data_IF_312902642828
#
_entry.id   IF_312902642828
#
_cell.length_a   1.000
_cell.length_b   1.000
_cell.length_c   1.000
_cell.angle_alpha   90.00
_cell.angle_beta   90.00
_cell.angle_gamma   90.00
#
_symmetry.space_group_name_H-M   'P 1'
#
loop_
_entity.id
_entity.type
_entity.pdbx_description
1 polymer ?
#
# COMPACT_ATOMS: atom_id res chain seq x y z
N UNK A 1 -5.29 -15.25 5.60
CA UNK A 1 -4.62 -15.82 6.93
C UNK A 1 -3.15 -16.49 5.89
N UNK A 2 -2.52 -17.14 6.61
CA UNK A 2 -0.96 -17.78 5.68
C UNK A 2 -2.26 -19.01 4.92
N UNK A 3 -1.29 -19.47 4.05
CA UNK A 3 -1.68 -20.98 3.50
C UNK A 3 -1.00 -21.48 4.53
N UNK A 4 -1.82 -23.05 4.96
CA UNK A 4 -1.05 -24.18 5.69
C UNK A 4 -0.17 -24.56 4.69
N UNK A 5 0.95 -25.48 5.77
CA UNK A 5 1.84 -26.09 4.80
C UNK A 5 1.08 -27.03 4.17
N UNK A 6 -0.07 -27.80 5.04
CA UNK A 6 -1.12 -29.24 3.62
C UNK A 6 -1.43 -28.54 2.91
N UNK A 7 -2.16 -26.97 2.47
CA UNK A 7 -2.71 -26.38 1.42
C UNK A 7 -1.64 -26.44 0.48
N UNK A 8 -0.27 -25.85 0.97
CA UNK A 8 0.43 -25.73 -0.09
C UNK A 8 1.21 -26.84 -1.12
N UNK A 9 1.15 -27.75 0.29
CA UNK A 9 1.54 -29.29 -0.61
C UNK A 9 0.73 -29.42 -1.04
N UNK A 10 -0.58 -29.60 -1.26
CA UNK A 10 -1.69 -30.12 -2.09
C UNK A 10 -2.02 -29.59 -3.16
N UNK A 11 -1.52 -28.46 -3.22
CA UNK A 11 -1.43 -27.39 -4.75
C UNK A 11 -0.37 -27.46 -5.16
N UNK A 12 1.34 -28.06 -5.18
CA UNK A 12 2.08 -28.32 -5.97
C UNK A 12 2.57 -29.67 -5.79
N UNK A 13 1.33 -30.44 -5.36
CA UNK A 13 1.32 -31.80 -5.74
C UNK A 13 3.13 -32.37 -4.67
N UNK A 14 3.31 -31.76 -3.73
CA UNK A 14 3.82 -31.92 -2.84
C UNK A 14 3.60 -32.20 -1.30
N UNK A 15 4.42 -33.29 -0.88
CA UNK A 15 4.29 -33.04 0.80
C UNK A 15 4.50 -32.16 1.48
N UNK A 16 3.90 -31.95 2.65
CA UNK A 16 4.12 -30.38 3.47
C UNK A 16 5.20 -30.06 3.49
N UNK A 17 6.43 -31.46 4.22
CA UNK A 17 7.21 -30.99 4.51
C UNK A 17 8.66 -30.34 3.14
N UNK A 18 8.76 -30.79 2.19
CA UNK A 18 9.44 -30.26 1.11
C UNK A 18 8.73 -29.07 0.89
N UNK A 19 7.54 -28.36 0.94
CA UNK A 19 7.25 -26.67 0.83
C UNK A 19 7.45 -26.21 2.25
N UNK A 20 7.70 -26.80 3.05
CA UNK A 20 7.73 -26.39 4.23
C UNK A 20 9.48 -25.76 4.20
N UNK A 21 10.10 -26.76 3.89
CA UNK A 21 11.54 -26.38 3.78
C UNK A 21 12.03 -25.26 2.92
N UNK A 22 11.09 -25.48 1.86
CA UNK A 22 11.54 -24.34 0.73
C UNK A 22 11.63 -22.64 1.00
N UNK A 23 9.91 -22.87 1.17
CA UNK A 23 9.58 -21.42 1.88
C UNK A 23 10.43 -20.55 3.24
N UNK A 24 10.87 -22.05 3.96
CA UNK A 24 11.95 -21.40 4.93
C UNK A 24 12.97 -20.98 4.71
N UNK A 25 13.57 -21.61 3.64
CA UNK A 25 14.90 -21.34 2.79
C UNK A 25 14.67 -20.23 2.00
N UNK A 26 13.96 -19.61 1.30
CA UNK A 26 13.32 -18.33 0.82
C UNK A 26 13.18 -17.34 1.80
N UNK A 27 12.93 -17.52 2.91
CA UNK A 27 12.62 -16.70 4.08
C UNK A 27 14.01 -16.28 4.47
N UNK A 28 14.74 -17.41 4.93
CA UNK A 28 15.93 -17.56 5.53
C UNK A 28 16.88 -16.22 4.83
N UNK A 29 16.92 -17.02 3.26
CA UNK A 29 17.91 -16.44 2.36
C UNK A 29 17.55 -14.61 1.80
N UNK A 30 16.49 -13.97 2.43
CA UNK A 30 15.82 -12.68 2.41
C UNK A 30 14.85 -12.92 1.24
N UNK A 31 14.10 -13.62 0.59
CA UNK A 31 13.55 -13.65 -0.82
C UNK A 31 11.98 -13.39 -0.28
N UNK A 32 11.44 -14.19 0.42
CA UNK A 32 10.72 -14.02 1.36
C UNK A 32 10.48 -12.80 2.45
N UNK A 33 9.97 -11.49 2.57
CA UNK A 33 9.84 -11.02 3.46
C UNK A 33 8.71 -11.00 4.81
N UNK A 34 7.46 -11.05 3.91
CA UNK A 34 6.44 -11.79 5.63
C UNK A 34 5.28 -12.26 4.39
N UNK A 35 4.67 -13.31 5.43
CA UNK A 35 3.02 -13.50 4.87
C UNK A 35 2.06 -12.96 5.38
N UNK A 36 1.22 -11.98 4.76
CA UNK A 36 0.29 -11.22 5.01
C UNK A 36 -1.06 -12.16 4.35
N UNK A 37 -2.21 -11.79 5.03
CA UNK A 37 -3.58 -11.92 4.21
C UNK A 37 -3.71 -11.13 3.70
N UNK A 38 -4.48 -11.45 2.55
CA UNK A 38 -4.71 -10.37 1.38
C UNK A 38 -6.53 -9.70 1.44
N UNK A 39 -7.16 -8.79 2.01
CA UNK A 39 -8.36 -8.46 2.59
C UNK A 39 -9.24 -8.62 1.17
N UNK A 40 -10.17 -8.88 1.24
CA UNK A 40 -11.30 -8.59 0.22
C UNK A 40 -11.82 -7.02 0.29
N UNK A 41 -11.19 -6.09 -0.33
CA UNK A 41 -12.21 -4.80 -0.06
C UNK A 41 -13.41 -4.75 -0.69
N UNK A 42 -14.11 -5.09 -1.07
CA UNK A 42 -15.47 -5.49 -1.78
C UNK A 42 -16.20 -5.19 0.03
N UNK A 43 -15.94 -6.40 0.27
CA UNK A 43 -16.45 -6.76 1.68
C UNK A 43 -16.37 -5.47 2.71
N UNK A 44 -14.98 -4.71 2.73
CA UNK A 44 -14.24 -3.80 3.49
C UNK A 44 -15.10 -2.40 2.76
N UNK A 45 -15.94 -2.27 2.07
CA UNK A 45 -16.37 -1.18 1.02
C UNK A 45 -15.24 -0.35 0.91
N UNK A 46 -14.22 -0.94 0.75
CA UNK A 46 -12.52 -0.13 0.26
C UNK A 46 -12.73 -0.33 -1.31
N UNK A 47 -13.41 -0.79 -2.49
CA UNK A 47 -13.34 -0.80 -3.68
C UNK A 47 -12.67 -0.20 -4.45
N UNK A 48 -12.64 0.89 -4.51
CA UNK A 48 -11.58 1.71 -5.33
C UNK A 48 -10.99 2.52 -4.66
N UNK A 49 -9.18 2.71 -5.15
CA UNK A 49 -8.55 3.48 -4.46
C UNK A 49 -8.53 5.20 -4.57
N UNK A 50 -8.60 6.11 -4.27
CA UNK A 50 -8.48 7.07 -4.70
C UNK A 50 -6.80 7.64 -4.33
N UNK A 51 -5.80 8.14 -5.46
CA UNK A 51 -4.64 8.49 -6.01
C UNK A 51 -4.60 9.79 -5.72
N UNK A 52 -3.95 10.53 -4.81
CA UNK A 52 -3.97 11.86 -4.33
C UNK A 52 -2.10 12.38 -4.57
N UNK A 53 -2.45 13.58 -5.30
CA UNK A 53 -1.06 14.14 -5.74
C UNK A 53 -1.07 15.08 -4.53
N UNK A 54 0.19 15.27 -3.86
CA UNK A 54 0.15 16.24 -2.59
C UNK A 54 1.94 17.00 -3.71
N UNK A 55 1.70 18.48 -3.24
CA UNK A 55 2.82 19.11 -3.57
C UNK A 55 2.67 20.17 -2.31
N UNK A 56 4.01 20.63 -2.05
CA UNK A 56 4.84 21.28 -1.32
C UNK A 56 5.96 22.38 -1.40
N UNK A 57 5.77 23.45 -0.57
CA UNK A 57 6.65 24.61 -1.31
C UNK A 57 7.91 24.38 -0.16
N UNK A 58 7.22 23.87 0.89
CA UNK A 58 8.48 23.81 2.36
C UNK A 58 9.30 22.04 1.98
N UNK A 59 9.84 22.16 1.79
CA UNK A 59 11.09 21.17 1.67
C UNK A 59 11.81 20.89 2.89
N UNK A 60 11.99 21.47 4.31
CA UNK A 60 13.07 21.49 5.03
C UNK A 60 12.46 19.92 5.61
N UNK A 61 13.44 19.89 6.81
CA UNK A 61 13.26 18.56 7.68
C UNK A 61 12.02 18.31 8.56
N UNK A 62 12.28 20.11 9.15
CA UNK A 62 10.81 19.30 9.81
C UNK A 62 9.33 19.15 9.62
N UNK A 63 9.06 19.89 8.35
CA UNK A 63 8.06 19.46 7.91
C UNK A 63 7.76 17.78 7.34
N UNK A 64 8.81 17.60 6.61
CA UNK A 64 9.38 16.04 5.81
C UNK A 64 8.80 15.23 6.86
N UNK A 65 9.76 15.28 7.84
CA UNK A 65 9.56 14.71 9.42
C UNK A 65 7.80 14.05 9.92
N UNK A 66 7.27 15.50 9.57
CA UNK A 66 6.14 16.11 10.60
C UNK A 66 4.83 15.07 9.18
N UNK A 67 5.08 15.01 8.31
CA UNK A 67 4.31 14.36 6.54
C UNK A 67 4.48 13.11 7.15
N UNK A 68 5.79 12.94 6.85
CA UNK A 68 6.34 11.16 7.38
C UNK A 68 5.01 10.46 8.44
N UNK A 69 5.47 11.05 9.49
CA UNK A 69 4.51 10.85 10.62
C UNK A 69 2.96 10.49 10.48
N UNK A 70 2.47 11.97 9.87
CA UNK A 70 0.85 12.09 9.46
C UNK A 70 0.82 10.81 8.56
N UNK A 71 1.80 10.55 7.20
CA UNK A 71 1.35 9.60 6.36
C UNK A 71 1.40 8.20 7.37
N UNK A 72 2.30 7.75 8.37
CA UNK A 72 2.22 6.26 8.95
C UNK A 72 1.41 6.52 9.99
N UNK A 73 0.60 7.04 10.53
CA UNK A 73 -0.57 7.15 11.62
C UNK A 73 -1.70 7.12 10.80
N UNK A 74 -2.03 7.24 9.73
CA UNK A 74 -3.16 7.65 8.67
C UNK A 74 -3.55 6.43 8.04
N UNK A 75 -4.66 5.24 8.59
CA UNK A 75 -4.21 3.98 8.27
C UNK A 75 -5.23 4.44 6.83
N UNK A 76 -5.87 4.92 6.33
CA UNK A 76 -6.23 5.06 4.86
C UNK A 76 -5.14 5.27 4.00
N UNK A 77 -4.30 5.68 4.14
CA UNK A 77 -3.19 5.80 3.27
C UNK A 77 -2.50 4.01 3.41
N UNK A 78 -2.83 3.71 2.22
CA UNK A 78 -2.00 2.22 2.06
C UNK A 78 -0.42 2.56 1.30
N UNK A 79 -0.27 3.65 0.87
CA UNK A 79 1.06 3.47 -0.07
C UNK A 79 1.35 5.27 -0.18
N UNK A 80 2.54 5.45 -0.06
CA UNK A 80 3.08 7.02 -0.13
C UNK A 80 3.93 7.02 -1.16
N UNK A 81 4.72 7.61 -2.18
CA UNK A 81 5.77 7.23 -2.64
C UNK A 81 6.31 9.15 -3.02
N UNK A 82 7.35 9.39 -2.80
CA UNK A 82 7.93 10.48 -3.30
C UNK A 82 8.28 10.57 -4.56
N UNK A 83 7.75 11.80 -5.59
CA UNK A 83 8.35 11.39 -6.92
C UNK A 83 8.85 12.69 -7.35
N UNK A 84 10.17 12.20 -8.11
CA UNK A 84 10.88 13.46 -9.30
C UNK A 84 9.76 13.85 -9.93
N UNK A 85 9.48 15.31 -10.42
CA UNK A 85 8.57 16.00 -11.59
C UNK A 85 7.48 17.65 -10.27
N UNK A 86 6.73 17.40 -10.93
CA UNK A 86 5.58 18.80 -10.25
C UNK A 86 4.78 18.13 -9.54
N UNK A 87 4.77 16.62 -8.83
CA UNK A 87 4.02 16.25 -7.98
C UNK A 87 5.45 15.58 -6.84
N UNK A 88 4.96 16.04 -5.79
CA UNK A 88 6.24 15.54 -4.74
C UNK A 88 5.60 14.44 -4.07
N UNK A 89 4.68 14.17 -3.87
CA UNK A 89 4.33 12.84 -3.21
C UNK A 89 2.88 12.71 -3.85
N UNK A 90 3.13 10.93 -4.30
CA UNK A 90 1.83 10.08 -4.79
C UNK A 90 1.07 9.75 -3.41
N UNK A 91 0.26 9.59 -2.66
CA UNK A 91 -0.53 8.84 -2.37
C UNK A 91 -1.88 7.94 -2.92
N UNK A 92 -1.76 6.87 -2.04
CA UNK A 92 -2.58 5.44 -2.68
C UNK A 92 -3.71 5.50 -1.21
N UNK A 93 -4.48 6.13 -1.73
CA UNK A 93 -5.87 5.99 -0.49
C UNK A 93 -7.12 5.13 -0.64
N UNK A 94 -7.12 4.54 0.33
CA UNK A 94 -8.74 3.61 0.15
C UNK A 94 -9.55 4.30 1.44
N UNK A 95 -10.38 4.51 0.58
CA UNK A 95 -11.98 5.42 1.35
C UNK A 95 -12.85 4.82 0.59
N UNK A 96 -14.33 4.88 1.42
CA UNK A 96 -15.18 4.40 1.52
C UNK A 96 -16.17 5.25 0.61
N UNK A 97 -16.58 6.27 0.28
CA UNK A 97 -16.85 7.46 -0.99
C UNK A 97 -15.96 8.86 -0.81
N UNK A 98 -16.81 9.76 -1.51
CA UNK A 98 -16.29 11.16 -1.70
C UNK A 98 -16.22 11.89 -0.31
N UNK A 99 -17.81 11.46 0.32
CA UNK A 99 -17.48 12.38 1.44
C UNK A 99 -16.73 11.76 2.42
N UNK A 100 -16.29 10.44 2.74
CA UNK A 100 -14.87 10.08 3.16
C UNK A 100 -13.41 10.44 2.40
N UNK A 101 -13.89 11.50 1.25
CA UNK A 101 -12.46 11.60 1.19
C UNK A 101 -12.18 13.22 1.13
N UNK A 102 -13.68 13.87 1.81
CA UNK A 102 -13.39 15.38 2.07
C UNK A 102 -12.85 15.06 3.53
N UNK A 103 -13.65 14.22 4.12
CA UNK A 103 -13.04 14.18 5.59
C UNK A 103 -11.48 13.59 6.01
N UNK A 104 -10.93 13.08 4.78
CA UNK A 104 -9.55 12.50 4.65
C UNK A 104 -8.81 14.00 4.35
N UNK A 105 -9.54 14.55 3.18
CA UNK A 105 -8.83 15.90 2.64
C UNK A 105 -8.41 17.03 3.90
N UNK A 106 -9.69 17.18 4.72
CA UNK A 106 -10.17 18.39 5.60
C UNK A 106 -9.05 18.02 6.89
N UNK A 107 -8.88 16.83 7.46
CA UNK A 107 -8.05 16.21 8.43
C UNK A 107 -6.52 16.57 7.88
N UNK A 108 -6.11 16.35 6.66
CA UNK A 108 -4.80 16.13 6.21
C UNK A 108 -4.26 17.93 6.52
N UNK A 109 -5.25 18.62 5.70
CA UNK A 109 -4.79 19.83 5.38
C UNK A 109 -4.42 21.08 6.86
N UNK A 110 -5.55 20.23 7.84
CA UNK A 110 -5.48 20.70 9.54
C UNK A 110 -4.31 20.35 9.96
N UNK A 111 -3.80 19.54 9.61
CA UNK A 111 -2.32 18.98 10.56
C UNK A 111 -1.17 19.69 10.12
N UNK A 112 -0.92 20.44 8.47
CA UNK A 112 0.22 20.79 8.02
C UNK A 112 -0.09 21.47 6.95
N UNK A 113 0.53 22.46 6.31
CA UNK A 113 0.64 23.20 5.10
C UNK A 113 1.09 22.41 3.98
N UNK A 114 0.00 22.41 2.81
CA UNK A 114 0.28 21.97 1.35
C UNK A 114 0.04 23.16 0.65
N UNK A 115 1.20 23.16 -0.52
CA UNK A 115 1.03 24.00 -1.72
C UNK A 115 -0.63 23.52 -2.58
N UNK A 116 -0.35 22.23 -2.43
CA UNK A 116 -2.08 22.00 -3.25
C UNK A 116 -1.82 20.35 -2.64
N UNK A 117 -3.57 19.90 -3.06
CA UNK A 117 -3.79 18.43 -2.81
C UNK A 117 -4.71 17.97 -3.80
N UNK A 118 -4.55 17.05 -4.91
CA UNK A 118 -5.64 17.26 -5.76
C UNK A 118 -5.92 15.24 -5.66
N UNK A 119 -6.97 14.82 -5.06
CA UNK A 119 -7.42 13.53 -5.27
C UNK A 119 -8.41 12.80 -6.66
N UNK A 120 -7.88 11.87 -7.21
CA UNK A 120 -8.17 11.03 -8.30
C UNK A 120 -9.05 9.96 -7.83
N UNK A 121 -9.96 9.60 -8.30
CA UNK A 121 -10.72 8.56 -7.54
C UNK A 121 -10.51 7.49 -8.44
N UNK A 122 -10.21 6.45 -8.90
CA UNK A 122 -9.76 5.23 -9.78
C UNK A 122 -10.90 4.83 -10.04
N UNK A 123 -11.18 5.03 -11.46
CA UNK A 123 -12.88 4.51 -12.30
C UNK A 123 -12.92 2.85 -12.24
N UNK A 124 -11.54 2.16 -12.50
CA UNK A 124 -11.57 0.85 -12.90
C UNK A 124 -9.94 0.36 -12.17
N UNK A 125 -9.85 -0.56 -11.52
CA UNK A 125 -8.45 -1.32 -11.42
C UNK A 125 -8.34 -2.38 -12.33
N UNK A 126 -7.45 -2.27 -13.15
CA UNK A 126 -7.08 -2.83 -14.48
C UNK A 126 -6.49 -4.28 -13.90
N UNK A 127 -5.43 -3.91 -12.79
CA UNK A 127 -4.65 -4.83 -12.04
C UNK A 127 -3.90 -4.39 -11.16
N UNK A 128 -3.80 -4.98 -9.97
CA UNK A 128 -3.39 -5.39 -8.42
C UNK A 128 -2.85 -6.16 -8.43
N UNK A 129 -1.74 -6.54 -8.14
CA UNK A 129 -1.03 -7.86 -7.83
C UNK A 129 -0.05 -7.45 -6.84
N UNK A 130 0.15 -8.58 -6.16
CA UNK A 130 1.96 -8.88 -4.90
C UNK A 130 2.73 -9.43 -5.99
N UNK A 131 2.25 -10.19 -7.05
CA UNK A 131 3.60 -10.75 -7.71
C UNK A 131 4.46 -9.80 -8.42
N UNK A 132 6.19 -9.77 -8.01
CA UNK A 132 7.10 -9.34 -9.13
C UNK A 132 7.53 -10.01 -9.87
N UNK A 133 8.35 -8.87 -10.83
CA UNK A 133 8.84 -10.04 -12.09
C UNK A 133 10.21 -10.73 -11.32
N UNK A 134 10.52 -12.19 -11.91
CA UNK A 134 11.74 -12.39 -11.10
C UNK A 134 12.75 -12.57 -12.25
N UNK A 135 12.99 -12.34 -13.34
CA UNK A 135 13.52 -12.08 -14.65
C UNK A 135 14.88 -11.54 -14.09
N UNK A 136 15.12 -10.83 -13.22
CA UNK A 136 16.54 -10.25 -12.55
C UNK A 136 17.04 -10.65 -11.61
N UNK A 137 16.92 -11.72 -11.32
CA UNK A 137 17.53 -12.41 -10.61
C UNK A 137 18.82 -13.74 -10.86
#
# INVERSE_FOLDING_TARGET
>A
GEISMEELGSKVNLSPSPCYRRVKNLKDAGFIDRNVAVLNKHKLNLERPYFVHVKTTNHNKEWTDQFKKIVRDTPQIVECHRLMGEVDYLLKVRLKNSESYNEFYFNLINKIDFASISGFPSLEELKETTMLPLDYV
#
